data_IF_429591750761
#
_entry.id   IF_429591750761
#
_cell.length_a   1.000
_cell.length_b   1.000
_cell.length_c   1.000
_cell.angle_alpha   90.00
_cell.angle_beta   90.00
_cell.angle_gamma   90.00
#
_symmetry.space_group_name_H-M   'P 1'
#
loop_
_entity.id
_entity.type
_entity.pdbx_description
1 polymer ?
#
# COMPACT_ATOMS: atom_id res chain seq x y z
N UNK A 1 0.67 13.09 8.71
CA UNK A 1 0.50 12.45 8.42
C UNK A 1 0.75 11.90 7.14
N UNK A 2 -0.15 13.01 5.89
CA UNK A 2 -0.13 12.59 4.04
C UNK A 2 1.11 12.57 3.73
N UNK A 3 2.65 12.53 4.29
CA UNK A 3 3.85 12.62 4.18
C UNK A 3 3.98 10.98 4.36
N UNK A 4 4.12 10.66 5.62
CA UNK A 4 3.90 9.16 5.61
C UNK A 4 3.90 8.10 4.83
N UNK A 5 2.45 8.32 4.36
CA UNK A 5 1.68 7.79 3.24
C UNK A 5 2.34 7.79 1.88
N UNK A 6 2.60 8.80 1.50
CA UNK A 6 3.33 9.16 0.58
C UNK A 6 4.70 8.17 0.65
N UNK A 7 5.61 8.73 1.48
CA UNK A 7 6.59 7.58 1.52
C UNK A 7 6.69 5.71 1.27
N UNK A 8 5.88 5.79 2.32
CA UNK A 8 5.58 4.20 2.52
C UNK A 8 4.60 3.71 0.90
N UNK A 9 4.10 4.52 0.44
CA UNK A 9 3.49 3.55 -0.99
C UNK A 9 4.78 4.45 -2.23
N UNK A 10 5.67 4.72 -1.91
CA UNK A 10 6.69 4.96 -2.77
C UNK A 10 7.68 3.84 -2.75
N UNK A 11 7.91 3.78 -1.35
CA UNK A 11 9.12 2.31 -0.54
C UNK A 11 8.39 1.41 -1.23
N UNK A 12 6.96 1.45 -1.09
CA UNK A 12 6.26 -0.38 -2.04
C UNK A 12 6.52 -0.69 -3.34
N UNK A 13 6.11 0.87 -3.62
CA UNK A 13 6.43 0.45 -5.37
C UNK A 13 7.73 0.18 -5.59
N UNK A 14 9.31 0.56 -4.94
CA UNK A 14 9.99 0.26 -4.90
C UNK A 14 10.39 -0.78 -4.69
N UNK A 15 10.02 -1.23 -3.99
CA UNK A 15 10.36 -3.00 -3.78
C UNK A 15 9.47 -3.45 -4.32
N UNK A 16 8.42 -3.40 -5.24
CA UNK A 16 7.33 -4.45 -5.81
C UNK A 16 8.59 -4.17 -7.29
N UNK A 17 9.15 -3.16 -7.52
CA UNK A 17 9.51 -3.22 -8.92
C UNK A 17 11.37 -3.72 -8.88
N UNK A 18 11.39 -4.48 -7.69
CA UNK A 18 12.58 -4.88 -7.28
C UNK A 18 12.25 -6.14 -7.50
N UNK A 19 10.91 -6.64 -7.44
CA UNK A 19 10.86 -8.06 -7.34
C UNK A 19 10.91 -8.70 -5.80
N UNK A 20 11.13 -7.87 -4.95
CA UNK A 20 11.21 -8.30 -3.67
C UNK A 20 10.08 -8.26 -2.71
N UNK A 21 9.39 -9.84 -3.06
CA UNK A 21 8.00 -10.07 -2.69
C UNK A 21 7.67 -9.84 -1.09
N UNK A 22 8.44 -10.61 -0.36
CA UNK A 22 8.66 -10.44 1.07
C UNK A 22 8.76 -9.19 1.56
N UNK A 23 9.33 -8.42 1.30
CA UNK A 23 9.69 -6.50 1.88
C UNK A 23 8.30 -5.75 1.23
N UNK A 24 7.79 -6.90 0.44
CA UNK A 24 6.13 -5.83 -0.36
C UNK A 24 5.16 -6.07 0.43
N UNK A 25 5.72 -7.60 1.24
CA UNK A 25 4.26 -7.82 1.82
C UNK A 25 4.34 -7.60 2.92
N UNK A 26 5.64 -6.74 4.11
CA UNK A 26 5.89 -6.44 5.13
C UNK A 26 5.45 -5.15 4.92
N UNK A 27 5.68 -4.21 3.76
CA UNK A 27 5.35 -3.13 3.53
C UNK A 27 3.94 -2.64 3.35
N UNK A 28 3.34 -3.57 2.41
CA UNK A 28 1.79 -3.77 2.59
C UNK A 28 1.25 -3.38 3.74
N UNK A 29 1.72 -4.31 5.04
CA UNK A 29 1.09 -4.40 6.42
C UNK A 29 0.96 -2.77 7.03
N UNK A 30 2.06 -2.27 6.82
CA UNK A 30 2.24 -1.10 7.25
C UNK A 30 1.41 -0.23 7.13
N UNK A 31 1.34 -0.31 5.48
CA UNK A 31 0.79 0.84 4.82
C UNK A 31 -0.72 0.44 4.87
N UNK A 32 -1.58 -0.32 4.93
CA UNK A 32 -2.49 -0.89 5.40
C UNK A 32 -3.09 0.05 6.53
N UNK A 33 -2.59 -0.57 7.77
CA UNK A 33 -2.78 0.03 8.98
C UNK A 33 -2.93 1.63 9.19
N UNK A 34 -1.77 1.91 8.60
CA UNK A 34 -1.69 3.48 7.99
C UNK A 34 -2.67 4.48 7.70
N UNK A 35 -3.58 3.81 6.61
CA UNK A 35 -4.57 3.72 5.51
C UNK A 35 -5.89 4.04 6.89
N UNK A 36 -5.80 2.86 7.28
CA UNK A 36 -7.02 2.83 7.95
C UNK A 36 -7.16 4.02 9.68
N UNK A 37 -6.21 3.92 9.76
CA UNK A 37 -5.80 4.91 10.77
C UNK A 37 -6.50 6.64 10.27
N UNK A 38 -5.89 6.80 9.30
CA UNK A 38 -6.10 8.32 8.27
C UNK A 38 -8.08 8.06 8.54
N UNK A 39 -8.51 6.24 7.53
CA UNK A 39 -9.81 6.50 7.43
C UNK A 39 -10.80 6.68 9.27
N UNK A 40 -10.28 6.09 9.92
CA UNK A 40 -10.42 6.33 11.30
C UNK A 40 -10.64 7.98 12.08
N UNK A 41 -9.54 8.51 11.46
CA UNK A 41 -9.33 10.11 12.03
C UNK A 41 -9.84 10.99 10.75
N UNK A 42 -10.83 10.50 10.11
CA UNK A 42 -11.46 11.35 8.39
C UNK A 42 -10.78 12.42 7.68
N UNK A 43 -9.57 11.82 7.88
CA UNK A 43 -8.53 12.57 7.26
C UNK A 43 -8.22 12.00 5.29
N UNK A 44 -8.92 10.38 5.10
CA UNK A 44 -9.38 10.14 3.72
C UNK A 44 -10.97 9.70 4.13
N UNK A 45 -11.45 9.78 3.09
CA UNK A 45 -12.81 8.79 2.87
C UNK A 45 -12.53 7.37 2.71
N UNK A 46 -13.47 6.46 3.49
CA UNK A 46 -13.18 4.98 3.47
C UNK A 46 -12.99 4.50 1.73
N UNK A 47 -14.00 4.97 1.41
CA UNK A 47 -13.82 4.85 -0.06
C UNK A 47 -12.45 4.91 -0.85
N UNK A 48 -11.67 5.99 -0.45
CA UNK A 48 -10.46 6.73 -0.53
C UNK A 48 -9.75 5.06 0.23
N UNK A 49 -9.42 5.17 0.92
CA UNK A 49 -8.69 3.75 1.26
C UNK A 49 -8.90 2.52 1.25
N UNK A 50 -10.38 2.29 0.86
CA UNK A 50 -10.71 1.09 0.09
C UNK A 50 -9.54 1.13 -1.69
N UNK A 51 -9.95 1.90 -2.09
CA UNK A 51 -9.04 2.40 -3.68
C UNK A 51 -7.90 2.03 -3.37
N UNK A 52 -6.78 2.88 -2.34
CA UNK A 52 -5.49 2.15 -1.94
C UNK A 52 -5.46 0.78 -2.00
N UNK A 53 -6.24 0.14 -0.79
CA UNK A 53 -6.10 -0.94 -0.29
C UNK A 53 -6.03 -2.07 -1.89
N UNK A 54 -7.06 -1.64 -2.52
CA UNK A 54 -7.38 -2.28 -4.00
C UNK A 54 -6.30 -2.33 -4.67
N UNK A 55 -5.92 -1.18 -4.65
CA UNK A 55 -4.81 -1.00 -6.58
C UNK A 55 -3.51 -1.35 -5.67
N UNK A 56 -3.01 -0.87 -4.12
CA UNK A 56 -1.83 -2.32 -3.82
C UNK A 56 -1.66 -3.78 -3.75
N UNK A 57 -3.02 -4.48 -3.65
CA UNK A 57 -3.11 -5.70 -3.76
C UNK A 57 -2.84 -6.15 -5.08
N UNK A 58 -3.90 -5.70 -6.07
CA UNK A 58 -3.96 -5.33 -7.52
C UNK A 58 -2.20 -5.72 -8.57
N UNK A 59 -1.57 -4.53 -7.70
CA UNK A 59 -0.10 -4.19 -7.85
C UNK A 59 0.89 -5.82 -7.29
N UNK A 60 0.41 -6.14 -6.62
CA UNK A 60 1.32 -7.48 -5.92
C UNK A 60 0.81 -8.60 -6.62
N UNK A 61 -0.78 -8.76 -6.72
CA UNK A 61 -0.85 -9.64 -7.60
C UNK A 61 -0.43 -9.88 -8.82
N UNK A 62 -0.64 -8.50 -9.51
CA UNK A 62 -0.11 -8.12 -10.93
C UNK A 62 1.74 -8.62 -11.20
N UNK A 63 2.66 -8.15 -9.83
CA UNK A 63 4.18 -8.68 -10.01
C UNK A 63 4.24 -10.02 -9.88
N UNK A 64 3.27 -10.66 -8.80
CA UNK A 64 3.43 -12.36 -8.62
C UNK A 64 2.82 -13.21 -9.82
N UNK A 65 1.52 -12.49 -10.85
CA UNK A 65 1.37 -13.20 -11.67
C UNK A 65 2.25 -13.52 -13.07
N UNK A 66 3.30 -12.24 -13.55
CA UNK A 66 4.19 -12.33 -14.22
C UNK A 66 4.91 -13.26 -14.51
N UNK A 67 4.36 -14.98 -14.75
CA UNK A 67 5.16 -15.75 -14.93
C UNK A 67 5.11 -16.65 -16.39
#
# INVERSE_FOLDING_TARGET
MRTRLRRALKSLRGAIDQGNTDDARSAMSNTVSLIDKMSAKGIIHDNTAARYKSRLARRLATASSTS
#
